data_IF_228827262009
#
_entry.id   IF_228827262009
#
_cell.length_a   1.000
_cell.length_b   1.000
_cell.length_c   1.000
_cell.angle_alpha   90.00
_cell.angle_beta   90.00
_cell.angle_gamma   90.00
#
_symmetry.space_group_name_H-M   'P 1'
#
loop_
_entity.id
_entity.type
_entity.pdbx_description
1 polymer ?
#
# COMPACT_ATOMS: atom_id res chain seq x y z
N UNK A 1 -2.84 27.80 -21.03
CA UNK A 1 -2.32 27.29 -19.56
C UNK A 1 -2.55 25.81 -19.18
N UNK A 2 -1.76 25.03 -19.05
CA UNK A 2 -1.45 23.72 -18.94
C UNK A 2 -2.90 23.72 -17.48
N UNK A 3 -3.50 22.52 -17.49
CA UNK A 3 -4.01 22.54 -16.16
C UNK A 3 -3.66 21.38 -15.13
N UNK A 4 -2.84 22.12 -13.97
CA UNK A 4 -2.35 21.16 -13.19
C UNK A 4 -3.45 20.54 -12.45
N UNK A 5 -3.79 19.05 -12.45
CA UNK A 5 -3.95 18.33 -11.05
C UNK A 5 -3.52 17.82 -10.17
N UNK A 6 -3.84 17.61 -9.10
CA UNK A 6 -2.53 17.73 -8.15
C UNK A 6 -3.66 16.34 -7.27
N UNK A 7 -3.54 15.30 -6.85
CA UNK A 7 -3.78 13.89 -6.34
C UNK A 7 -2.81 13.47 -5.13
N UNK A 8 -3.48 14.00 -4.01
CA UNK A 8 -2.82 13.40 -2.74
C UNK A 8 -3.31 11.87 -2.31
N UNK A 9 -2.12 10.97 -2.09
CA UNK A 9 -2.69 9.68 -1.67
C UNK A 9 -1.96 9.14 -0.70
N UNK A 10 -2.81 9.17 0.49
CA UNK A 10 -2.60 9.18 1.72
C UNK A 10 -2.01 7.59 2.48
N UNK A 11 -2.47 6.70 1.79
CA UNK A 11 -2.57 5.35 1.90
C UNK A 11 -2.40 4.54 1.08
N UNK A 12 -0.57 4.20 0.89
CA UNK A 12 -0.46 3.16 0.08
C UNK A 12 0.47 1.83 1.11
N UNK A 13 0.18 0.67 0.47
CA UNK A 13 0.53 -0.40 1.41
C UNK A 13 1.56 -0.89 -0.17
N UNK A 14 1.44 -0.46 -0.87
CA UNK A 14 2.48 -1.24 -1.96
C UNK A 14 2.26 -0.90 -3.30
N UNK A 15 2.33 -1.72 -4.38
CA UNK A 15 2.32 -0.92 -6.13
C UNK A 15 0.86 -0.76 -6.26
N UNK A 16 0.26 -2.05 -5.91
CA UNK A 16 -0.90 -2.16 -6.24
C UNK A 16 -2.01 -1.04 -5.63
N UNK A 17 -2.07 -1.02 -4.42
CA UNK A 17 -2.63 0.30 -3.84
C UNK A 17 -2.43 1.53 -4.10
N UNK A 18 -1.58 2.35 -4.64
CA UNK A 18 -0.43 3.41 -5.30
C UNK A 18 -1.52 3.65 -6.56
N UNK A 19 -1.50 2.39 -7.55
CA UNK A 19 -2.25 2.66 -8.68
C UNK A 19 -3.92 2.77 -8.35
N UNK A 20 -4.57 2.01 -7.75
CA UNK A 20 -5.77 2.01 -7.80
C UNK A 20 -6.17 3.30 -6.73
N UNK A 21 -5.47 3.52 -6.14
CA UNK A 21 -5.56 5.09 -5.03
C UNK A 21 -5.68 6.07 -6.15
N UNK A 22 -4.59 6.34 -6.68
CA UNK A 22 -4.55 7.30 -8.43
C UNK A 22 -5.66 7.22 -9.36
N UNK A 23 -6.19 5.51 -9.72
CA UNK A 23 -7.75 5.65 -10.43
C UNK A 23 -8.73 6.52 -9.45
N UNK A 24 -8.83 5.66 -8.38
CA UNK A 24 -10.14 6.40 -8.02
C UNK A 24 -10.52 7.71 -8.03
N UNK A 25 -9.02 8.14 -7.36
CA UNK A 25 -9.24 9.89 -7.23
C UNK A 25 -9.71 10.41 -8.59
N UNK A 26 -8.98 9.97 -9.59
CA UNK A 26 -9.31 10.30 -11.16
C UNK A 26 -11.10 9.38 -11.48
N UNK A 27 -11.52 9.05 -10.93
CA UNK A 27 -12.85 7.98 -11.06
C UNK A 27 -12.56 7.57 -12.57
N UNK A 28 -11.42 6.34 -12.09
CA UNK A 28 -11.28 5.66 -13.48
C UNK A 28 -11.05 4.05 -12.86
N UNK A 29 -11.65 3.88 -11.71
CA UNK A 29 -11.50 2.90 -10.84
C UNK A 29 -12.54 1.99 -11.21
N UNK A 30 -12.58 0.46 -11.75
CA UNK A 30 -13.81 -0.03 -12.05
C UNK A 30 -13.60 -1.49 -10.78
N UNK A 31 -14.85 -1.78 -9.65
CA UNK A 31 -14.49 -2.39 -8.87
C UNK A 31 -14.70 -3.71 -8.60
N UNK A 32 -15.38 -4.24 -10.20
CA UNK A 32 -15.36 -5.25 -10.74
C UNK A 32 -14.42 -5.89 -11.72
N UNK A 33 -12.79 -4.91 -11.56
CA UNK A 33 -11.87 -5.57 -12.75
C UNK A 33 -10.69 -5.17 -11.66
N UNK A 34 -9.87 -5.97 -12.07
CA UNK A 34 -8.46 -5.56 -11.40
C UNK A 34 -7.67 -4.67 -12.05
N UNK A 35 -8.28 -3.60 -11.87
CA UNK A 35 -7.88 -1.86 -12.39
C UNK A 35 -6.40 -1.68 -12.36
N UNK A 36 -5.81 -2.08 -11.98
CA UNK A 36 -4.27 -2.11 -11.32
C UNK A 36 -3.80 -2.63 -12.61
N UNK A 37 -3.21 -3.77 -12.70
CA UNK A 37 -2.72 -4.42 -14.63
C UNK A 37 -3.35 -3.42 -15.75
N UNK A 38 -4.05 -2.82 -15.72
CA UNK A 38 -4.66 -1.77 -16.76
C UNK A 38 -4.04 -0.53 -16.61
N UNK A 39 -3.35 -0.03 -15.64
CA UNK A 39 -3.01 1.39 -15.25
C UNK A 39 -2.34 2.38 -16.00
N UNK A 40 -1.49 1.41 -16.49
CA UNK A 40 -1.18 2.19 -17.64
C UNK A 40 -1.95 3.16 -18.94
N UNK A 41 -2.26 2.19 -19.31
CA UNK A 41 -3.37 2.08 -20.02
C UNK A 41 -4.78 3.18 -20.16
N UNK A 42 -4.97 2.96 -18.81
CA UNK A 42 -6.01 3.94 -18.45
C UNK A 42 -5.67 5.56 -18.17
N UNK A 43 -4.18 5.34 -17.65
CA UNK A 43 -3.92 7.08 -17.23
C UNK A 43 -3.34 7.39 -18.61
N UNK A 44 -2.93 6.49 -19.83
CA UNK A 44 -2.63 7.36 -21.18
C UNK A 44 -3.89 7.72 -22.35
N UNK A 45 -4.55 6.91 -21.62
CA UNK A 45 -6.31 7.31 -22.67
C UNK A 45 -6.72 8.43 -21.98
N UNK A 46 -6.96 8.70 -20.36
CA UNK A 46 -7.42 9.77 -19.56
C UNK A 46 -6.56 11.20 -20.21
N UNK A 47 -4.96 10.88 -19.83
CA UNK A 47 -4.77 11.55 -20.79
C UNK A 47 -4.27 12.26 -22.53
N UNK A 48 -4.70 11.51 -23.19
CA UNK A 48 -4.67 11.39 -24.48
C UNK A 48 -6.28 12.27 -24.82
N UNK A 49 -7.25 12.00 -23.70
CA UNK A 49 -8.83 12.78 -23.77
C UNK A 49 -8.92 14.04 -23.04
N UNK A 50 -7.86 14.32 -22.14
CA UNK A 50 -7.58 15.53 -21.77
C UNK A 50 -6.48 16.29 -22.32
N UNK A 51 -6.02 16.91 -23.30
CA UNK A 51 -4.81 17.17 -23.88
C UNK A 51 -4.09 18.20 -23.26
N UNK A 52 -4.75 18.98 -22.18
CA UNK A 52 -4.12 20.51 -21.33
C UNK A 52 -3.95 19.57 -20.32
N UNK A 53 -4.47 18.50 -19.56
CA UNK A 53 -3.99 18.13 -18.28
C UNK A 53 -2.44 17.45 -17.79
N UNK A 54 -1.89 18.02 -17.17
CA UNK A 54 -1.22 17.12 -16.41
C UNK A 54 -1.27 17.45 -15.29
N UNK A 55 -1.29 15.50 -14.77
CA UNK A 55 -1.67 15.07 -13.51
C UNK A 55 0.10 14.70 -12.47
N UNK A 56 -0.52 15.28 -11.11
CA UNK A 56 0.99 15.09 -10.54
C UNK A 56 0.64 14.59 -9.16
N UNK A 57 0.88 13.64 -8.78
CA UNK A 57 0.87 12.70 -7.92
C UNK A 57 1.62 12.81 -6.46
N UNK A 58 1.33 13.48 -5.48
CA UNK A 58 1.96 13.09 -3.88
C UNK A 58 1.64 12.10 -3.00
N UNK A 59 2.68 11.67 -2.63
CA UNK A 59 2.61 10.25 -1.73
C UNK A 59 3.60 10.36 -0.82
N UNK A 60 3.03 10.40 0.60
CA UNK A 60 3.47 11.00 1.92
C UNK A 60 4.54 10.13 2.25
N UNK A 61 6.29 9.32 2.06
CA UNK A 61 6.77 8.72 2.70
C UNK A 61 6.67 8.27 3.24
N UNK A 62 6.39 8.58 4.93
CA UNK A 62 6.13 8.14 5.94
C UNK A 62 4.79 7.34 5.91
N UNK A 63 4.04 7.80 5.50
CA UNK A 63 2.19 7.10 5.26
C UNK A 63 2.93 5.62 4.54
N UNK A 64 3.78 5.77 3.32
CA UNK A 64 4.02 4.78 3.06
C UNK A 64 4.84 3.64 3.43
N UNK A 65 5.67 3.99 3.82
CA UNK A 65 6.53 2.86 4.90
C UNK A 65 5.94 2.75 6.24
N UNK A 66 5.12 3.59 6.94
CA UNK A 66 4.04 3.07 7.99
C UNK A 66 3.05 1.80 7.33
N UNK A 67 2.15 2.17 5.62
CA UNK A 67 1.36 1.28 5.38
C UNK A 67 2.28 -0.06 4.58
N UNK A 68 2.95 -0.11 4.71
CA UNK A 68 3.84 -1.22 4.18
C UNK A 68 4.38 -2.22 5.50
N UNK A 69 4.85 -1.35 6.06
CA UNK A 69 5.48 -2.25 7.22
C UNK A 69 4.18 -2.44 8.24
N UNK A 70 3.01 -1.93 8.20
CA UNK A 70 1.80 -2.38 8.70
C UNK A 70 1.33 -3.86 7.84
N UNK A 71 1.12 -3.52 7.00
CA UNK A 71 1.18 -5.07 6.08
C UNK A 71 1.84 -5.96 6.55
N UNK A 72 2.84 -5.44 6.62
CA UNK A 72 4.28 -6.66 6.67
C UNK A 72 3.63 -7.36 8.03
N UNK A 73 3.59 -6.76 9.30
CA UNK A 73 3.36 -7.28 10.71
C UNK A 73 2.12 -7.81 10.45
N UNK A 74 0.97 -7.55 9.65
CA UNK A 74 -0.04 -8.46 9.62
C UNK A 74 -0.12 -9.43 8.92
N UNK A 75 0.61 -9.92 8.02
CA UNK A 75 1.03 -11.08 6.98
C UNK A 75 1.79 -11.80 7.73
N UNK A 76 2.66 -11.24 8.44
CA UNK A 76 3.72 -12.18 9.16
C UNK A 76 3.70 -12.53 10.69
N UNK A 77 3.40 -11.76 11.38
CA UNK A 77 2.73 -11.79 12.63
C UNK A 77 1.54 -11.92 13.13
N UNK A 78 1.23 -12.94 13.34
CA UNK A 78 -0.19 -13.71 13.73
C UNK A 78 -0.03 -13.18 15.14
N UNK A 79 -1.39 -12.36 15.34
CA UNK A 79 -1.95 -12.70 16.84
C UNK A 79 -2.08 -13.92 17.16
N UNK A 80 -1.64 -14.18 18.29
CA UNK A 80 -1.47 -15.45 19.09
C UNK A 80 -2.90 -15.17 19.61
N UNK A 81 -4.58 -15.07 19.12
CA UNK A 81 -5.46 -15.80 20.05
C UNK A 81 -5.30 -17.00 20.13
N UNK A 82 -5.48 -18.13 21.17
CA UNK A 82 -5.64 -19.27 21.26
C UNK A 82 -7.20 -19.68 20.38
N UNK A 83 -6.72 -20.93 20.39
CA UNK A 83 -7.75 -21.70 19.31
C UNK A 83 -9.13 -21.68 19.82
N UNK A 84 -9.19 -21.30 21.39
CA UNK A 84 -10.40 -21.65 21.91
C UNK A 84 -10.69 -20.38 22.49
N UNK A 85 -10.03 -19.08 21.87
CA UNK A 85 -10.47 -18.02 22.59
C UNK A 85 -12.11 -17.60 21.93
N UNK A 86 -12.78 -17.53 22.95
CA UNK A 86 -14.28 -17.36 23.05
C UNK A 86 -14.68 -15.48 23.43
N UNK A 87 -15.03 -15.10 22.05
CA UNK A 87 -15.33 -13.35 22.01
C UNK A 87 -16.41 -13.22 23.05
N UNK A 88 -16.56 -14.13 23.85
CA UNK A 88 -18.79 -14.08 24.57
C UNK A 88 -18.61 -14.52 25.65
N UNK A 89 -17.65 -14.65 26.39
CA UNK A 89 -17.22 -15.03 28.29
C UNK A 89 -16.87 -13.54 28.65
N UNK A 90 -17.48 -13.28 29.86
CA UNK A 90 -17.31 -12.52 30.60
C UNK A 90 -15.13 -12.33 30.90
N UNK A 91 -14.74 -11.48 30.57
CA UNK A 91 -13.40 -10.89 30.21
C UNK A 91 -12.12 -11.63 31.33
N UNK A 92 -12.23 -12.65 32.09
CA UNK A 92 -11.09 -13.51 32.92
C UNK A 92 -11.64 -14.75 33.21
N UNK A 93 -12.48 -15.36 32.11
CA UNK A 93 -12.15 -16.90 32.12
C UNK A 93 -10.92 -17.43 31.89
N UNK A 94 -10.30 -17.14 30.72
CA UNK A 94 -9.07 -17.83 30.01
C UNK A 94 -7.84 -17.04 29.95
N UNK A 95 -7.35 -16.95 31.00
CA UNK A 95 -5.33 -16.98 30.82
C UNK A 95 -5.14 -18.09 30.60
N UNK A 96 -5.87 -18.74 29.81
CA UNK A 96 -4.92 -20.21 28.56
C UNK A 96 -3.94 -19.61 28.41
N UNK A 97 -2.86 -20.61 28.95
CA UNK A 97 -1.33 -20.29 28.33
C UNK A 97 -1.11 -19.88 27.19
N UNK A 98 -0.97 -18.85 26.72
CA UNK A 98 -0.56 -18.07 25.43
C UNK A 98 1.08 -18.32 25.56
N UNK A 99 1.42 -19.36 25.13
CA UNK A 99 3.13 -20.07 25.06
C UNK A 99 3.96 -18.90 24.87
N UNK A 100 4.51 -18.18 25.46
CA UNK A 100 5.03 -16.76 25.06
C UNK A 100 5.88 -17.25 24.16
N UNK A 101 6.23 -16.65 22.66
CA UNK A 101 7.08 -16.99 21.81
C UNK A 101 8.67 -16.35 22.31
N UNK A 102 9.43 -17.75 21.34
CA UNK A 102 10.69 -18.03 22.13
C UNK A 102 11.16 -16.33 21.69
N UNK A 103 12.64 -16.04 22.13
CA UNK A 103 13.38 -14.59 21.10
C UNK A 103 13.42 -14.80 19.92
N UNK A 104 13.99 -16.11 19.66
CA UNK A 104 13.90 -16.41 18.65
C UNK A 104 13.22 -16.36 17.48
N UNK A 105 11.98 -16.80 17.98
CA UNK A 105 10.37 -16.51 16.91
C UNK A 105 10.33 -14.95 17.12
N UNK A 106 10.11 -14.19 17.60
CA UNK A 106 10.30 -13.08 17.26
C UNK A 106 11.19 -12.77 16.82
N UNK A 107 12.49 -12.47 17.19
CA UNK A 107 13.40 -12.14 16.19
C UNK A 107 12.88 -12.88 14.32
N UNK A 108 12.82 -14.17 14.06
CA UNK A 108 12.50 -14.31 12.99
C UNK A 108 11.31 -13.82 12.22
N UNK A 109 10.14 -13.61 13.04
CA UNK A 109 9.01 -12.48 12.79
C UNK A 109 9.87 -11.12 12.21
N UNK A 110 10.04 -10.26 13.10
CA UNK A 110 11.12 -9.52 12.67
C UNK A 110 11.82 -9.28 11.51
N UNK A 111 12.70 -10.32 11.34
CA UNK A 111 13.43 -10.34 10.25
C UNK A 111 12.41 -10.66 8.87
N UNK A 112 11.30 -11.14 8.87
CA UNK A 112 10.88 -11.30 7.76
C UNK A 112 9.98 -10.21 7.14
N UNK A 113 9.70 -9.42 8.41
CA UNK A 113 8.77 -8.52 8.63
C UNK A 113 9.50 -6.82 7.70
N UNK A 114 11.05 -7.08 7.87
CA UNK A 114 11.95 -6.27 7.44
C UNK A 114 12.31 -6.08 5.88
N UNK A 115 12.58 -7.85 5.32
CA UNK A 115 13.04 -8.25 4.28
C UNK A 115 11.85 -7.87 3.23
N UNK A 116 10.23 -8.38 3.69
CA UNK A 116 9.41 -7.96 2.91
C UNK A 116 9.30 -6.52 2.90
N UNK A 117 9.24 -5.97 3.82
CA UNK A 117 9.09 -3.76 4.04
C UNK A 117 10.46 -3.77 2.90
N UNK A 118 11.10 -4.52 3.07
CA UNK A 118 12.27 -4.17 1.92
C UNK A 118 12.40 -3.73 0.44
N UNK A 119 11.34 -5.11 0.48
CA UNK A 119 11.60 -5.75 -0.71
C UNK A 119 10.17 -4.73 -1.61
N UNK A 120 8.89 -4.75 -0.92
CA UNK A 120 8.33 -4.05 -1.56
C UNK A 120 8.39 -2.65 -1.28
N UNK A 121 8.87 -1.72 -0.90
CA UNK A 121 9.14 -0.80 -1.23
C UNK A 121 10.29 -0.21 -1.95
N UNK A 122 11.26 -1.17 -2.08
CA UNK A 122 11.91 -0.94 -3.67
C UNK A 122 10.98 -1.07 -5.10
N UNK A 123 10.23 -2.24 -4.59
CA UNK A 123 9.14 -2.26 -6.07
C UNK A 123 8.44 -1.38 -6.17
N UNK A 124 7.84 -0.21 -5.14
CA UNK A 124 7.69 0.58 -4.79
C UNK A 124 8.13 2.01 -5.76
N UNK A 125 9.38 2.13 -5.47
CA UNK A 125 10.00 2.76 -6.24
C UNK A 125 10.46 2.60 -7.73
N UNK A 126 10.59 1.76 -7.82
CA UNK A 126 10.96 0.94 -9.20
C UNK A 126 9.81 1.74 -9.90
N UNK A 127 8.74 0.93 -9.59
CA UNK A 127 7.07 0.92 -9.95
C UNK A 127 7.29 2.84 -10.41
N UNK A 128 7.21 4.23 -9.50
CA UNK A 128 7.22 5.31 -9.37
C UNK A 128 8.28 5.59 -10.42
N UNK A 129 9.45 5.46 -10.69
CA UNK A 129 10.54 5.60 -11.64
C UNK A 129 9.91 5.26 -13.25
N UNK A 130 9.57 4.30 -13.23
CA UNK A 130 8.83 3.74 -14.18
C UNK A 130 7.65 4.39 -15.06
N UNK A 131 6.53 5.00 -13.67
CA UNK A 131 5.47 5.55 -14.33
C UNK A 131 5.43 7.16 -14.62
N UNK A 132 6.99 7.61 -13.73
CA UNK A 132 7.20 9.38 -14.22
C UNK A 132 7.81 9.38 -15.75
N UNK A 133 7.83 8.04 -16.55
CA UNK A 133 8.43 8.32 -18.04
C UNK A 133 7.39 8.57 -18.77
N UNK A 134 5.48 8.54 -18.42
CA UNK A 134 4.86 9.02 -19.14
C UNK A 134 4.50 10.64 -18.81
N UNK A 135 4.48 10.82 -20.46
CA UNK A 135 4.13 11.93 -20.44
C UNK A 135 2.90 13.16 -19.88
N UNK A 136 2.93 14.26 -18.98
CA UNK A 136 2.80 14.42 -18.83
C UNK A 136 1.61 14.41 -17.11
N UNK A 137 2.69 13.01 -16.59
CA UNK A 137 2.18 12.57 -15.13
C UNK A 137 3.72 12.33 -14.44
N UNK A 138 3.51 12.87 -13.21
CA UNK A 138 4.51 12.87 -12.18
C UNK A 138 4.37 12.47 -11.03
N UNK A 139 4.56 11.61 -10.28
CA UNK A 139 4.72 11.21 -9.19
C UNK A 139 5.64 11.37 -8.09
N UNK A 140 5.65 12.54 -7.52
CA UNK A 140 6.65 12.71 -6.22
C UNK A 140 6.36 12.43 -4.93
N UNK A 141 7.47 11.60 -4.18
CA UNK A 141 7.29 10.76 -3.08
C UNK A 141 8.10 12.16 -2.23
N UNK A 142 7.35 12.75 -0.99
CA UNK A 142 7.75 13.88 -0.27
C UNK A 142 7.74 13.08 1.50
N UNK A 143 8.82 13.46 1.79
CA UNK A 143 9.57 13.27 3.14
C UNK A 143 8.07 13.83 4.41
#
# INVERSE_FOLDING_TARGET
MNNIQKIKVTNSTGVDSLKASILVELRLYDYKKKCEHEFEERITNYLKRNKELTLYVVVDHENIKKGIRTHAMHKFVKSVYPKDYRFDLPNMATTGDVDPKSKEQNKEEQDRVEAYYASEYAKLLSEVEKLNTIDRFSIEIKN
#
